data_IF_352734678988
#
_entry.id   IF_352734678988
#
_cell.length_a   1.000
_cell.length_b   1.000
_cell.length_c   1.000
_cell.angle_alpha   90.00
_cell.angle_beta   90.00
_cell.angle_gamma   90.00
#
_symmetry.space_group_name_H-M   'P 1'
#
loop_
_entity.id
_entity.type
_entity.pdbx_description
1 polymer ?
#
# COMPACT_ATOMS: atom_id res chain seq x y z
N UNK A 1 -1.39 -2.01 2.50
CA UNK A 1 -0.49 -2.62 0.89
C UNK A 1 -2.05 -3.26 -0.03
N UNK A 2 -2.74 -3.75 0.79
CA UNK A 2 -3.72 -4.39 -0.16
C UNK A 2 -4.36 -4.32 -1.24
N UNK A 3 -4.35 -3.01 -1.38
CA UNK A 3 -5.30 -2.39 -2.65
C UNK A 3 -3.95 -1.69 -3.32
N UNK A 4 -4.55 -0.56 -4.53
CA UNK A 4 -3.61 0.02 -5.07
C UNK A 4 -3.52 1.07 -4.80
N UNK A 5 -4.92 1.70 -3.71
CA UNK A 5 -5.09 3.24 -3.54
C UNK A 5 -5.00 3.15 -1.97
N UNK A 6 -5.02 1.81 -1.52
CA UNK A 6 -4.68 1.60 0.07
C UNK A 6 -2.70 2.48 0.61
N UNK A 7 -2.20 2.84 -0.47
CA UNK A 7 -1.12 3.71 0.05
C UNK A 7 -0.34 4.08 -1.01
N UNK A 8 0.59 5.02 -0.86
CA UNK A 8 1.18 6.24 -1.87
C UNK A 8 2.36 4.77 -2.57
N UNK A 9 3.29 4.28 -2.00
CA UNK A 9 4.02 3.03 -2.43
C UNK A 9 3.24 2.18 -3.65
N UNK A 10 2.23 1.77 -3.42
CA UNK A 10 1.65 0.85 -4.37
C UNK A 10 0.84 1.43 -5.61
N UNK A 11 0.37 2.84 -5.25
CA UNK A 11 0.12 3.62 -6.94
C UNK A 11 1.33 4.55 -7.51
N UNK A 12 2.44 4.28 -6.57
CA UNK A 12 3.67 4.62 -7.40
C UNK A 12 4.74 3.66 -8.69
N UNK A 13 4.09 2.38 -7.81
CA UNK A 13 4.64 1.26 -8.11
C UNK A 13 4.07 1.15 -10.09
N UNK A 14 2.10 1.32 -9.75
CA UNK A 14 1.29 1.33 -10.84
C UNK A 14 2.04 2.72 -11.85
N UNK A 15 2.00 3.66 -11.61
CA UNK A 15 2.32 4.56 -12.23
C UNK A 15 3.81 4.28 -12.88
N UNK A 16 4.77 3.92 -12.15
CA UNK A 16 6.14 3.71 -13.16
C UNK A 16 6.23 2.89 -13.85
N UNK A 17 5.34 1.88 -13.22
CA UNK A 17 5.09 0.46 -14.64
C UNK A 17 4.43 0.52 -15.84
N UNK A 18 3.48 1.50 -15.38
CA UNK A 18 3.01 2.62 -16.82
C UNK A 18 3.75 3.02 -17.48
N UNK A 19 4.11 4.02 -17.07
CA UNK A 19 5.34 4.78 -17.51
C UNK A 19 6.50 4.66 -18.37
N UNK A 20 6.87 3.94 -17.48
CA UNK A 20 8.45 3.36 -17.87
C UNK A 20 8.76 2.00 -18.43
N UNK A 21 7.99 0.72 -18.27
CA UNK A 21 7.74 -0.23 -18.78
C UNK A 21 6.74 -1.03 -19.88
N UNK A 22 5.56 0.45 -20.04
CA UNK A 22 4.61 -0.07 -20.63
C UNK A 22 3.73 -0.82 -20.18
N UNK A 23 3.31 -1.34 -19.08
CA UNK A 23 3.25 -2.39 -18.37
C UNK A 23 1.54 -1.57 -16.89
N UNK A 24 0.76 -1.80 -18.00
CA UNK A 24 -0.61 -1.43 -16.72
C UNK A 24 -1.38 -2.72 -15.82
N UNK A 25 -1.45 -1.94 -14.96
CA UNK A 25 -1.65 -2.93 -13.55
C UNK A 25 -2.93 -2.43 -13.15
N UNK A 26 -4.01 -3.21 -13.16
CA UNK A 26 -5.18 -3.40 -13.07
C UNK A 26 -5.60 -3.43 -11.31
N UNK A 27 -6.37 -2.67 -10.85
CA UNK A 27 -6.83 -2.89 -9.60
C UNK A 27 -7.02 -3.97 -8.67
N UNK A 28 -7.80 -5.08 -9.56
CA UNK A 28 -8.15 -6.42 -9.51
C UNK A 28 -6.58 -7.40 -9.24
N UNK A 29 -5.76 -7.20 -10.33
CA UNK A 29 -3.92 -7.78 -10.26
C UNK A 29 -3.70 -7.28 -9.45
N UNK A 30 -3.61 -6.19 -8.74
CA UNK A 30 -2.64 -5.37 -7.59
C UNK A 30 -3.31 -6.45 -6.56
N UNK A 31 -4.76 -6.85 -6.34
CA UNK A 31 -5.39 -6.99 -4.91
C UNK A 31 -4.88 -8.72 -4.89
N UNK A 32 -4.92 -9.56 -6.14
CA UNK A 32 -4.65 -10.86 -6.16
C UNK A 32 -3.06 -10.62 -6.09
N UNK A 33 -2.00 -9.95 -6.17
CA UNK A 33 -0.45 -9.98 -5.57
C UNK A 33 -0.48 -9.49 -4.32
N UNK A 34 -1.30 -8.40 -3.73
CA UNK A 34 -0.98 -8.00 -2.48
C UNK A 34 -1.83 -8.16 -1.23
N UNK A 35 -3.25 -8.91 -1.50
CA UNK A 35 -4.30 -9.32 -0.61
C UNK A 35 -4.09 -10.57 0.40
N UNK A 36 -3.24 -11.45 -0.32
CA UNK A 36 -2.82 -12.56 0.20
C UNK A 36 -1.45 -12.51 1.29
N UNK A 37 -0.85 -11.25 1.01
CA UNK A 37 0.13 -10.85 1.60
C UNK A 37 -0.14 -10.56 2.86
N UNK A 38 -1.16 -9.22 2.93
CA UNK A 38 -1.32 -8.53 4.03
C UNK A 38 -2.05 -9.52 5.04
N UNK A 39 -3.01 -10.00 4.49
CA UNK A 39 -4.10 -11.25 5.48
C UNK A 39 -2.59 -12.14 6.09
N UNK A 40 -1.77 -12.59 5.67
CA UNK A 40 -0.45 -13.56 6.44
C UNK A 40 0.14 -11.97 7.72
N UNK A 41 0.57 -11.30 6.64
CA UNK A 41 0.87 -10.40 7.81
C UNK A 41 0.23 -10.13 9.05
N UNK A 42 -1.19 -9.83 8.96
CA UNK A 42 -2.33 -9.43 9.28
C UNK A 42 -2.62 -10.58 10.56
N UNK A 43 -2.42 -11.76 10.59
CA UNK A 43 -2.41 -12.71 11.25
C UNK A 43 -1.34 -13.10 12.01
N UNK A 44 -0.20 -13.00 10.86
CA UNK A 44 1.09 -13.07 12.58
C UNK A 44 0.80 -11.84 13.08
N UNK A 45 0.76 -10.48 12.83
CA UNK A 45 0.65 -9.34 13.76
C UNK A 45 -0.66 -9.70 15.06
N UNK A 46 -1.78 -9.92 15.04
CA UNK A 46 -2.69 -10.22 15.52
C UNK A 46 -2.47 -11.43 16.73
N UNK A 47 -1.93 -13.01 15.93
CA UNK A 47 -1.22 -13.61 17.29
C UNK A 47 0.16 -13.00 17.85
N UNK A 48 0.78 -12.99 17.15
CA UNK A 48 2.38 -12.16 17.69
C UNK A 48 2.07 -11.10 18.81
N UNK A 49 1.18 -10.06 18.16
CA UNK A 49 0.48 -9.23 19.92
C UNK A 49 -0.52 -9.62 20.94
N UNK A 50 -1.34 -10.39 20.62
CA UNK A 50 -2.51 -10.33 21.75
C UNK A 50 -2.20 -12.07 22.05
N UNK A 51 -1.45 -12.97 21.50
CA UNK A 51 -1.05 -14.63 22.35
C UNK A 51 0.60 -14.70 22.80
N UNK A 52 0.83 -13.78 22.11
CA UNK A 52 2.50 -13.96 22.06
C UNK A 52 3.65 -13.06 23.12
N UNK A 53 3.60 -11.57 22.70
CA UNK A 53 4.14 -10.53 23.02
C UNK A 53 3.89 -9.90 24.38
N UNK A 54 2.00 -9.44 23.61
CA UNK A 54 1.92 -8.89 24.75
C UNK A 54 0.28 -9.58 25.18
N UNK A 55 0.47 -11.01 25.73
CA UNK A 55 -0.64 -11.30 26.26
C UNK A 55 -1.91 -10.46 26.74
N UNK A 56 -3.42 -10.47 26.48
CA UNK A 56 -4.20 -10.06 26.95
C UNK A 56 -5.24 -10.85 27.38
N UNK A 57 -4.37 -11.06 28.78
CA UNK A 57 -4.99 -12.19 29.54
C UNK A 57 -6.59 -11.76 29.79
N UNK A 58 -7.77 -12.25 30.49
CA UNK A 58 -8.97 -11.68 30.97
C UNK A 58 -9.69 -10.89 29.48
N UNK A 59 -9.67 -11.25 27.96
CA UNK A 59 -10.60 -11.09 26.87
C UNK A 59 -11.74 -11.35 27.21
N UNK A 60 -12.02 -12.69 27.57
CA UNK A 60 -13.90 -12.62 27.75
C UNK A 60 -14.20 -11.94 29.20
N UNK A 61 -13.80 -11.26 29.87
CA UNK A 61 -14.86 -10.38 30.66
C UNK A 61 -15.02 -9.21 29.98
N UNK A 62 -14.43 -8.79 29.24
CA UNK A 62 -14.71 -7.46 28.59
C UNK A 62 -16.01 -7.64 28.37
N UNK A 63 -16.95 -6.87 28.83
CA UNK A 63 -18.45 -6.80 28.32
C UNK A 63 -18.70 -6.22 27.18
N UNK A 64 -19.16 -6.99 26.07
CA UNK A 64 -19.78 -6.36 24.70
C UNK A 64 -20.62 -5.06 24.85
N UNK A 65 -20.93 -5.14 26.38
CA UNK A 65 -21.76 -3.83 26.40
C UNK A 65 -21.68 -2.57 26.02
N UNK A 66 -20.34 -2.25 25.85
CA UNK A 66 -19.94 -1.17 25.18
C UNK A 66 -19.96 -0.82 24.19
N UNK A 67 -19.40 -2.06 23.51
CA UNK A 67 -19.78 -1.67 21.79
C UNK A 67 -21.21 -1.86 21.26
N UNK A 68 -22.69 -2.11 21.96
CA UNK A 68 -23.64 -2.34 21.86
C UNK A 68 -24.34 -1.08 22.29
N UNK A 69 -23.81 -0.59 23.26
CA UNK A 69 -24.24 1.34 23.56
C UNK A 69 -23.35 1.95 22.29
N UNK A 70 -22.46 2.02 22.26
CA UNK A 70 -21.43 2.62 21.38
C UNK A 70 -22.35 2.28 19.87
N UNK A 71 -22.99 1.34 19.24
CA UNK A 71 -23.86 1.01 18.15
C UNK A 71 -25.17 1.55 18.08
N UNK A 72 -25.61 1.28 19.40
CA UNK A 72 -27.06 2.01 19.80
C UNK A 72 -27.29 3.36 19.66
N UNK A 73 -26.14 4.20 20.47
CA UNK A 73 -26.07 5.69 19.91
C UNK A 73 -25.80 6.20 18.92
N UNK A 74 -24.82 5.19 18.14
CA UNK A 74 -24.94 5.67 16.43
C UNK A 74 -26.01 5.84 16.02
N UNK A 75 -27.65 5.13 16.29
CA UNK A 75 -28.92 4.75 15.77
C UNK A 75 -28.82 4.37 14.42
N UNK A 76 -30.04 4.21 13.63
CA UNK A 76 -30.06 3.49 12.07
C UNK A 76 -29.19 4.30 11.20
N UNK A 77 -28.39 3.84 10.08
CA UNK A 77 -27.67 4.35 9.33
C UNK A 77 -28.73 5.08 8.72
N UNK A 78 -28.60 6.63 8.37
CA UNK A 78 -28.71 7.42 7.79
C UNK A 78 -28.58 7.14 6.06
N UNK A 79 -29.66 7.83 5.36
CA UNK A 79 -30.02 8.00 3.90
C UNK A 79 -28.53 8.28 3.29
N UNK A 80 -27.84 8.86 3.64
CA UNK A 80 -26.46 9.89 2.79
C UNK A 80 -25.91 8.68 3.55
N UNK A 81 -25.62 8.09 4.71
CA UNK A 81 -24.57 7.18 4.70
C UNK A 81 -24.74 5.44 3.58
N UNK A 82 -25.77 5.08 3.96
CA UNK A 82 -26.49 4.44 2.73
C UNK A 82 -26.15 4.55 1.15
N UNK A 83 -26.70 6.04 0.84
CA UNK A 83 -25.95 6.12 -0.61
C UNK A 83 -24.30 6.19 -0.90
N UNK A 84 -23.69 6.82 -0.24
CA UNK A 84 -22.62 6.37 -0.10
C UNK A 84 -22.11 5.45 -0.15
N UNK A 85 -22.21 4.29 0.96
CA UNK A 85 -21.67 2.93 1.10
C UNK A 85 -22.32 2.33 -0.16
N UNK A 86 -23.49 2.77 -0.77
CA UNK A 86 -23.87 1.67 -2.73
C UNK A 86 -22.91 2.31 -4.08
N UNK A 87 -22.65 3.59 -3.64
CA UNK A 87 -21.72 4.12 -4.25
C UNK A 87 -20.00 3.66 -4.31
N UNK A 88 -19.83 3.07 -3.17
CA UNK A 88 -18.44 2.75 -2.71
C UNK A 88 -18.11 1.41 -3.25
N UNK A 89 -19.12 0.36 -2.90
CA UNK A 89 -19.48 -0.66 -3.03
C UNK A 89 -19.78 -0.96 -4.91
N UNK A 90 -20.58 0.09 -5.34
CA UNK A 90 -20.67 -0.33 -6.77
C UNK A 90 -19.12 0.28 -7.36
N UNK A 91 -18.62 0.92 -7.06
CA UNK A 91 -17.07 1.31 -7.55
C UNK A 91 -15.73 0.32 -7.32
N UNK A 92 -15.71 -0.47 -6.22
CA UNK A 92 -15.70 -1.76 -5.52
C UNK A 92 -15.87 -2.62 -6.82
N UNK A 93 -16.80 -3.53 -6.84
CA UNK A 93 -17.55 -4.01 -7.89
C UNK A 93 -16.56 -3.37 -8.95
N UNK A 94 -16.71 -2.71 -9.83
CA UNK A 94 -16.05 -2.35 -10.80
C UNK A 94 -14.77 -2.37 -11.20
N UNK A 95 -14.27 -2.23 -9.89
CA UNK A 95 -12.26 -2.19 -10.24
C UNK A 95 -12.23 -3.15 -10.06
N UNK A 96 -13.40 -4.58 -9.26
CA UNK A 96 -12.67 -6.28 -9.02
C UNK A 96 -13.20 -6.71 -10.23
N UNK A 97 -14.52 -6.53 -11.09
CA UNK A 97 -14.98 -7.35 -11.45
C UNK A 97 -14.80 -6.43 -13.46
N UNK A 98 -13.86 -5.60 -13.40
CA UNK A 98 -14.03 -4.64 -14.54
C UNK A 98 -12.87 -5.68 -15.75
N UNK A 99 -12.34 -6.28 -15.19
CA UNK A 99 -11.52 -7.00 -16.49
C UNK A 99 -12.79 -8.16 -17.13
N UNK A 100 -13.85 -8.42 -16.99
CA UNK A 100 -15.22 -8.43 -17.20
C UNK A 100 -16.04 -7.96 -18.11
N UNK A 101 -15.81 -6.52 -18.08
CA UNK A 101 -16.40 -5.79 -18.94
C UNK A 101 -15.68 -6.05 -20.50
N UNK A 102 -16.28 -5.47 -21.70
CA UNK A 102 -15.63 -5.78 -22.82
C UNK A 102 -14.69 -4.67 -23.73
N UNK A 103 -13.87 -5.22 -23.67
CA UNK A 103 -12.38 -4.05 -24.12
C UNK A 103 -12.79 -2.69 -25.19
N UNK A 104 -14.11 -3.35 -25.54
CA UNK A 104 -14.86 -1.76 -26.57
C UNK A 104 -15.14 -0.86 -26.12
N UNK A 105 -15.39 -1.23 -24.28
CA UNK A 105 -15.98 -0.11 -23.75
C UNK A 105 -14.95 0.90 -23.42
N UNK A 106 -13.77 0.25 -23.15
CA UNK A 106 -12.86 0.83 -22.88
C UNK A 106 -12.41 1.55 -21.46
N UNK A 107 -13.04 0.87 -20.36
CA UNK A 107 -13.64 1.18 -19.10
C UNK A 107 -12.33 0.79 -18.53
N UNK A 108 -11.20 1.97 -18.11
CA UNK A 108 -10.36 1.95 -17.02
C UNK A 108 -9.98 2.39 -15.23
N UNK A 109 -9.34 1.49 -15.04
CA UNK A 109 -9.86 2.06 -13.30
C UNK A 109 -9.77 3.75 -13.04
N UNK A 110 -9.41 4.07 -14.24
CA UNK A 110 -9.51 5.77 -13.72
C UNK A 110 -10.50 6.25 -13.95
N UNK A 111 -11.21 5.48 -15.08
CA UNK A 111 -12.84 6.33 -15.13
C UNK A 111 -13.73 5.65 -14.67
N UNK A 112 -13.41 4.43 -14.11
CA UNK A 112 -14.09 3.62 -12.90
C UNK A 112 -14.11 4.79 -11.42
N UNK A 113 -13.09 5.40 -11.08
CA UNK A 113 -12.78 6.38 -9.86
C UNK A 113 -13.45 7.84 -9.95
N UNK A 114 -13.81 8.24 -11.36
CA UNK A 114 -13.95 9.51 -11.76
C UNK A 114 -15.40 9.39 -11.89
N UNK A 115 -16.28 7.97 -12.37
CA UNK A 115 -17.29 8.25 -12.10
C UNK A 115 -18.01 7.85 -10.77
N UNK A 116 -17.46 7.32 -9.88
CA UNK A 116 -17.44 7.34 -8.12
C UNK A 116 -17.30 8.71 -7.90
N UNK A 117 -16.67 9.50 -8.42
CA UNK A 117 -16.40 10.94 -7.38
C UNK A 117 -17.81 11.50 -8.16
N UNK A 118 -18.08 11.55 -9.21
CA UNK A 118 -18.75 12.52 -10.37
C UNK A 118 -20.29 12.28 -9.32
N UNK A 119 -20.84 10.93 -9.30
CA UNK A 119 -21.71 10.01 -8.46
C UNK A 119 -21.84 11.00 -7.30
N UNK A 120 -20.53 11.12 -6.26
CA UNK A 120 -21.01 11.93 -5.01
C UNK A 120 -21.48 12.81 -5.00
N UNK A 121 -20.79 14.01 -6.17
CA UNK A 121 -21.25 15.00 -6.12
C UNK A 121 -23.04 15.72 -6.87
N UNK A 122 -23.33 14.29 -7.72
CA UNK A 122 -24.66 14.15 -8.30
C UNK A 122 -25.58 13.68 -7.35
N UNK A 123 -25.89 12.60 -6.91
CA UNK A 123 -26.46 12.55 -5.76
C UNK A 123 -26.78 13.34 -4.81
N UNK A 124 -28.05 13.76 -4.81
CA UNK A 124 -28.42 15.31 -4.03
C UNK A 124 -28.52 14.60 -2.05
N UNK A 125 -28.00 15.06 -1.41
CA UNK A 125 -28.22 15.10 0.55
C UNK A 125 -29.46 15.26 0.44
N UNK A 126 -29.98 14.51 1.39
CA UNK A 126 -31.27 15.27 2.13
C UNK A 126 -31.17 15.91 3.22
N UNK A 127 -29.61 15.73 4.39
CA UNK A 127 -29.52 16.78 5.01
C UNK A 127 -28.78 18.21 4.75
N UNK A 128 -28.27 18.82 3.73
CA UNK A 128 -27.48 19.77 3.09
C UNK A 128 -28.05 20.05 1.53
N UNK A 129 -28.38 21.18 1.44
CA UNK A 129 -28.03 21.81 -0.05
C UNK A 129 -26.70 21.20 -1.15
N UNK A 130 -26.98 20.48 -2.02
CA UNK A 130 -26.23 19.99 -2.87
C UNK A 130 -25.91 18.72 -2.96
N UNK A 131 -24.49 17.96 -3.24
CA UNK A 131 -24.72 16.23 -3.35
C UNK A 131 -24.21 15.85 -1.87
N UNK A 132 -23.87 14.48 -2.20
CA UNK A 132 -23.31 13.81 -0.88
C UNK A 132 -22.25 14.24 -0.60
N UNK A 133 -21.06 14.78 -1.98
CA UNK A 133 -19.93 15.58 -1.59
C UNK A 133 -20.33 17.05 -1.90
N UNK A 134 -19.88 18.29 -1.34
CA UNK A 134 -19.86 19.95 -2.12
C UNK A 134 -18.00 19.95 -2.50
N UNK A 135 -17.97 21.05 -3.06
CA UNK A 135 -16.33 21.44 -3.90
C UNK A 135 -15.45 21.45 -2.88
N UNK A 136 -16.15 22.64 -1.65
CA UNK A 136 -15.41 22.64 -0.29
C UNK A 136 -14.73 21.47 0.40
N UNK A 137 -15.17 20.28 0.05
CA UNK A 137 -15.01 18.95 0.24
C UNK A 137 -13.53 18.52 -0.53
N UNK A 138 -13.38 19.26 -1.25
CA UNK A 138 -12.51 19.15 -2.21
C UNK A 138 -10.67 19.45 -0.99
N UNK A 139 -10.87 20.52 -0.41
CA UNK A 139 -9.94 20.78 0.12
C UNK A 139 -9.52 20.28 1.44
N UNK A 140 -10.22 19.04 1.19
CA UNK A 140 -9.52 17.91 2.17
C UNK A 140 -8.64 16.91 1.59
N UNK A 141 -8.93 17.01 0.42
CA UNK A 141 -7.71 16.21 -0.24
C UNK A 141 -6.40 16.04 0.08
N UNK A 142 -5.63 15.03 0.26
CA UNK A 142 -4.19 15.04 0.04
C UNK A 142 -3.39 15.62 -0.90
N UNK A 143 -3.67 16.85 -1.23
CA UNK A 143 -3.08 17.67 -3.02
C UNK A 143 -1.52 17.03 -3.17
N UNK A 144 -0.99 16.93 -2.08
CA UNK A 144 0.00 16.87 -2.03
C UNK A 144 0.69 15.15 -2.55
N UNK A 145 -0.03 14.46 -2.32
CA UNK A 145 0.71 13.30 -2.84
C UNK A 145 0.43 13.36 -4.62
N UNK A 146 -0.44 14.03 -4.90
CA UNK A 146 -0.51 14.07 -6.70
C UNK A 146 1.05 14.80 -7.10
N UNK A 147 1.25 15.81 -6.55
CA UNK A 147 2.50 16.34 -6.99
C UNK A 147 3.85 15.70 -6.42
N UNK A 148 3.56 14.65 -5.57
CA UNK A 148 4.74 13.81 -5.33
C UNK A 148 4.83 12.84 -6.19
N UNK A 149 3.25 12.00 -6.48
CA UNK A 149 3.63 11.05 -7.84
C UNK A 149 3.90 11.59 -8.90
N UNK A 150 3.69 13.02 -9.71
CA UNK A 150 4.66 13.50 -10.27
C UNK A 150 6.10 13.45 -10.51
N UNK A 151 6.24 14.25 -8.96
CA UNK A 151 7.81 13.98 -8.55
C UNK A 151 8.59 12.47 -8.29
N UNK A 152 7.65 11.83 -8.61
CA UNK A 152 8.73 10.43 -8.45
C UNK A 152 8.60 9.89 -10.12
N UNK A 153 7.55 10.08 -10.66
CA UNK A 153 8.36 9.95 -12.42
C UNK A 153 8.78 10.68 -12.94
N UNK A 154 8.94 11.82 -13.01
CA UNK A 154 10.08 13.42 -13.20
C UNK A 154 11.59 12.31 -12.37
N UNK A 155 11.87 12.00 -11.54
CA UNK A 155 12.50 11.94 -11.05
C UNK A 155 13.30 10.38 -11.94
N UNK A 156 12.26 9.62 -12.30
CA UNK A 156 12.62 8.39 -12.74
C UNK A 156 12.81 8.59 -14.47
N UNK A 157 12.16 9.65 -14.83
CA UNK A 157 12.87 9.82 -16.55
C UNK A 157 14.14 10.66 -16.25
N UNK A 158 13.92 11.27 -15.45
CA UNK A 158 15.94 12.07 -14.91
C UNK A 158 16.77 10.60 -14.70
N UNK A 159 16.39 9.81 -13.97
CA UNK A 159 17.31 8.66 -14.14
C UNK A 159 17.83 8.07 -15.01
N UNK A 160 16.76 7.77 -16.16
CA UNK A 160 17.00 6.99 -17.21
C UNK A 160 17.79 7.98 -18.27
N UNK A 161 17.26 9.33 -18.16
CA UNK A 161 17.96 10.71 -19.32
C UNK A 161 19.38 10.79 -19.02
N UNK A 162 19.85 10.40 -17.57
CA UNK A 162 21.15 10.50 -16.86
C UNK A 162 22.29 9.48 -17.05
N UNK A 163 21.65 8.49 -17.27
CA UNK A 163 22.50 6.97 -17.56
C UNK A 163 22.01 6.26 -16.18
N UNK A 164 21.38 7.40 -15.05
CA UNK A 164 22.04 6.43 -13.65
C UNK A 164 21.74 5.65 -13.28
N UNK A 165 20.33 4.91 -14.01
CA UNK A 165 19.92 3.87 -14.37
C UNK A 165 20.89 2.94 -14.53
N UNK A 166 21.81 2.44 -15.86
CA UNK A 166 22.73 2.18 -16.40
C UNK A 166 24.14 2.00 -15.51
N UNK A 167 24.39 3.00 -14.80
CA UNK A 167 25.74 3.18 -13.90
C UNK A 167 24.86 2.32 -12.77
N UNK A 168 24.29 2.47 -11.91
CA UNK A 168 23.80 0.99 -11.03
C UNK A 168 23.69 -0.14 -11.58
N UNK A 169 23.10 -0.28 -12.35
CA UNK A 169 23.20 -1.78 -13.02
C UNK A 169 24.78 -2.41 -13.14
N UNK A 170 25.52 -0.90 -13.79
CA UNK A 170 27.16 -1.50 -13.69
C UNK A 170 27.74 -1.80 -12.13
N UNK A 171 27.42 -1.31 -11.50
CA UNK A 171 28.00 -1.33 -9.89
C UNK A 171 27.33 -2.69 -9.37
N UNK A 172 26.16 -2.61 -9.64
CA UNK A 172 25.58 -4.76 -8.87
C UNK A 172 25.53 -5.23 -9.77
N UNK A 173 26.76 -5.70 -11.02
CA UNK A 173 27.09 -6.30 -10.99
C UNK A 173 28.08 -7.67 -10.17
N UNK A 174 28.41 -7.35 -9.25
CA UNK A 174 29.16 -7.87 -8.52
C UNK A 174 28.25 -8.53 -7.78
N UNK A 175 27.12 -8.64 -7.85
CA UNK A 175 25.81 -9.52 -6.75
C UNK A 175 24.89 -10.31 -8.31
N UNK A 176 25.50 -10.01 -8.97
CA UNK A 176 24.76 -10.95 -9.80
C UNK A 176 25.43 -12.55 -9.82
N UNK A 177 26.48 -12.87 -9.03
CA UNK A 177 26.32 -14.58 -8.76
C UNK A 177 25.71 -15.05 -7.80
N UNK A 178 25.03 -14.00 -7.06
CA UNK A 178 24.21 -14.13 -5.42
C UNK A 178 22.97 -15.07 -6.22
N UNK A 179 22.69 -16.25 -5.42
CA UNK A 179 21.02 -16.28 -5.74
C UNK A 179 19.97 -15.26 -5.47
N UNK A 180 19.00 -14.96 -6.52
CA UNK A 180 18.36 -14.33 -6.55
C UNK A 180 17.40 -14.18 -5.48
N UNK A 181 17.13 -15.05 -4.39
CA UNK A 181 17.03 -15.32 -3.11
C UNK A 181 17.45 -14.14 -1.73
N UNK A 182 18.95 -14.62 -2.06
CA UNK A 182 19.64 -13.63 -1.18
C UNK A 182 19.46 -12.17 -1.07
N UNK A 183 19.74 -11.37 -2.90
CA UNK A 183 19.53 -10.20 -3.53
C UNK A 183 17.86 -10.31 -2.79
N UNK A 184 17.09 -10.28 -2.74
CA UNK A 184 15.71 -10.46 -2.49
C UNK A 184 15.60 -10.14 -0.99
N UNK A 185 16.30 -10.24 -0.44
CA UNK A 185 16.31 -10.71 1.74
C UNK A 185 16.66 -9.13 1.93
N UNK A 186 18.30 -9.00 1.03
CA UNK A 186 19.08 -8.02 1.49
C UNK A 186 18.56 -6.71 0.95
N UNK A 187 17.89 -6.45 -0.30
CA UNK A 187 16.82 -5.47 -0.43
C UNK A 187 15.83 -5.38 0.39
N UNK A 188 14.75 -6.34 0.81
CA UNK A 188 13.67 -6.22 1.40
C UNK A 188 13.96 -5.66 2.89
N UNK A 189 15.15 -6.13 3.28
CA UNK A 189 15.95 -5.68 4.83
C UNK A 189 16.26 -4.45 4.42
N UNK A 190 16.65 -3.94 4.11
CA UNK A 190 17.35 -2.64 3.59
C UNK A 190 16.39 -1.22 3.56
N UNK A 191 15.26 -2.10 2.98
CA UNK A 191 14.00 -1.00 2.55
C UNK A 191 13.25 -0.86 3.90
N UNK A 192 12.80 -2.00 4.61
CA UNK A 192 12.15 -1.68 5.83
C UNK A 192 13.05 -1.24 6.82
N UNK A 193 14.03 -1.13 7.42
CA UNK A 193 14.83 -0.69 8.23
C UNK A 193 15.34 1.07 7.40
N UNK A 194 15.28 1.62 6.46
CA UNK A 194 15.07 2.79 6.00
C UNK A 194 14.29 3.30 5.85
N UNK A 195 12.92 2.75 5.94
CA UNK A 195 11.19 3.29 5.92
C UNK A 195 10.92 3.31 7.67
N UNK A 196 11.79 2.92 8.37
CA UNK A 196 11.61 3.84 9.96
C UNK A 196 11.79 4.76 10.09
N UNK A 197 13.14 5.41 9.45
CA UNK A 197 13.89 6.63 9.62
C UNK A 197 13.37 7.64 8.37
N UNK A 198 12.30 7.25 7.19
CA UNK A 198 12.57 8.12 6.31
C UNK A 198 10.97 7.49 5.94
N UNK A 199 10.26 8.37 5.47
CA UNK A 199 9.03 8.28 5.14
C UNK A 199 8.68 7.41 3.87
N UNK A 200 7.82 6.45 4.22
CA UNK A 200 7.48 5.56 2.90
C UNK A 200 7.21 5.99 1.57
N UNK A 201 6.72 7.02 1.53
CA UNK A 201 6.31 7.81 0.37
C UNK A 201 8.00 8.30 -0.31
N UNK A 202 8.83 8.85 0.27
CA UNK A 202 9.42 9.32 -0.07
C UNK A 202 10.69 8.10 -0.36
N UNK A 203 10.43 7.36 0.32
CA UNK A 203 11.30 6.09 0.32
C UNK A 203 11.18 5.20 -1.16
N UNK A 204 9.56 5.03 -1.42
CA UNK A 204 9.22 4.49 -2.34
C UNK A 204 9.30 5.34 -3.85
N UNK A 205 9.05 6.72 -3.67
CA UNK A 205 9.22 7.33 -4.74
C UNK A 205 11.03 7.27 -5.26
N UNK A 206 11.80 7.58 -4.28
CA UNK A 206 13.52 7.45 -4.77
C UNK A 206 13.64 5.83 -4.87
N UNK A 207 13.13 4.95 -4.75
CA UNK A 207 13.64 3.22 -4.86
C UNK A 207 13.20 3.10 -6.21
N UNK A 208 12.03 3.18 -6.72
CA UNK A 208 11.10 2.68 -7.54
C UNK A 208 11.93 3.01 -8.97
N UNK A 209 12.06 3.88 -9.24
CA UNK A 209 12.77 4.18 -10.67
C UNK A 209 14.36 2.65 -10.10
N UNK A 210 14.81 3.28 -9.41
CA UNK A 210 16.27 2.42 -9.08
C UNK A 210 15.85 0.75 -9.56
N UNK A 211 14.83 0.82 -8.87
CA UNK A 211 14.39 -0.90 -9.24
C UNK A 211 14.44 -0.79 -10.41
N UNK A 212 14.15 -0.85 -11.22
CA UNK A 212 14.14 -0.86 -12.82
C UNK A 212 15.94 -1.04 -13.05
N UNK A 213 16.58 -0.56 -12.78
CA UNK A 213 18.14 -0.38 -13.06
C UNK A 213 18.90 -1.23 -12.28
N UNK A 214 18.02 -2.23 -11.07
CA UNK A 214 18.31 -3.66 -10.50
C UNK A 214 18.24 -4.18 -11.33
N UNK A 215 16.87 -4.34 -11.21
CA UNK A 215 16.61 -5.45 -12.05
C UNK A 215 17.03 -5.94 -13.32
N UNK A 216 17.46 -4.67 -14.16
CA UNK A 216 18.28 -4.67 -15.73
C UNK A 216 19.73 -5.48 -15.10
N UNK A 217 20.47 -4.88 -13.79
CA UNK A 217 21.80 -5.55 -13.66
C UNK A 217 21.83 -7.10 -13.53
N UNK A 218 21.03 -8.13 -12.88
CA UNK A 218 20.58 -9.11 -12.35
C UNK A 218 19.72 -9.74 -13.53
N UNK A 219 19.80 -9.28 -14.69
CA UNK A 219 18.71 -9.85 -15.67
C UNK A 219 17.68 -10.23 -15.64
N UNK A 220 16.60 -9.78 -14.57
CA UNK A 220 15.86 -10.40 -14.05
C UNK A 220 14.55 -8.99 -14.46
N UNK A 221 12.99 -9.52 -14.28
CA UNK A 221 12.23 -8.53 -14.75
C UNK A 221 11.63 -7.74 -13.50
N UNK A 222 11.96 -6.31 -13.52
CA UNK A 222 11.52 -4.77 -13.00
C UNK A 222 10.74 -5.88 -11.41
N UNK A 223 9.24 -6.17 -12.48
CA UNK A 223 8.15 -6.08 -11.26
C UNK A 223 9.02 -6.80 -10.10
N UNK A 224 9.77 -7.70 -10.09
CA UNK A 224 9.95 -8.33 -8.68
C UNK A 224 10.59 -7.39 -7.62
N UNK A 225 11.35 -6.40 -7.91
CA UNK A 225 12.53 -5.45 -7.49
C UNK A 225 11.46 -4.24 -6.92
N UNK A 226 10.42 -4.22 -8.03
CA UNK A 226 9.43 -2.82 -7.88
C UNK A 226 8.39 -3.30 -7.08
N UNK A 227 8.14 -5.10 -6.75
CA UNK A 227 6.99 -5.15 -5.57
C UNK A 227 7.34 -5.09 -4.15
N UNK A 228 8.73 -5.78 -4.45
CA UNK A 228 9.32 -5.82 -3.26
C UNK A 228 9.14 -4.24 -2.48
N UNK A 229 10.11 -2.98 -3.34
CA UNK A 229 9.84 -2.18 -3.05
C UNK A 229 8.72 -1.36 -2.43
N UNK A 230 7.68 -1.86 -3.25
CA UNK A 230 6.06 -1.21 -2.60
C UNK A 230 5.60 -1.74 -1.69
N UNK A 231 6.12 -3.31 -1.14
CA UNK A 231 5.32 -3.71 0.04
C UNK A 231 6.13 -3.22 1.23
N UNK A 232 8.03 -3.61 1.25
CA UNK A 232 8.76 -3.46 2.04
C UNK A 232 8.74 -2.24 2.51
N UNK A 233 7.95 -0.59 1.71
CA UNK A 233 8.20 0.27 1.68
C UNK A 233 6.89 0.88 2.73
N UNK A 234 5.89 0.29 2.72
CA UNK A 234 4.81 0.32 3.33
C UNK A 234 4.76 -0.69 5.44
N UNK A 235 5.84 -1.16 5.36
CA UNK A 235 6.28 -1.68 6.61
C UNK A 235 7.00 -0.88 7.55
N UNK A 236 6.79 -0.02 8.17
CA UNK A 236 7.18 0.76 9.58
C UNK A 236 6.58 0.32 10.82
N UNK A 237 7.04 -0.42 11.34
CA UNK A 237 6.60 -1.09 12.42
C UNK A 237 7.47 -0.44 13.86
N UNK A 238 8.22 0.02 13.82
CA UNK A 238 9.13 -0.01 15.36
C UNK A 238 9.39 1.48 15.80
N UNK A 239 9.34 2.41 15.49
CA UNK A 239 9.83 4.09 15.91
C UNK A 239 8.24 4.66 15.66
N UNK A 240 7.67 5.61 16.04
CA UNK A 240 6.24 6.50 16.56
C UNK A 240 6.57 7.13 15.02
N UNK A 241 7.81 7.93 15.15
CA UNK A 241 8.24 8.56 14.26
C UNK A 241 7.87 8.64 12.35
N UNK A 242 7.79 7.08 12.42
CA UNK A 242 7.73 6.60 10.95
C UNK A 242 6.44 6.78 10.48
N UNK A 243 5.58 6.95 11.40
CA UNK A 243 4.02 6.77 10.56
C UNK A 243 3.02 7.35 11.21
N UNK A 244 2.08 8.25 10.95
CA UNK A 244 0.88 9.32 11.80
C UNK A 244 0.20 7.65 12.77
N UNK A 245 0.01 6.83 12.07
CA UNK A 245 -1.07 5.59 12.70
C UNK A 245 0.18 5.14 14.28
N UNK A 246 1.21 4.98 14.08
CA UNK A 246 2.57 5.03 15.09
C UNK A 246 2.26 5.89 16.23
N UNK A 247 2.44 7.38 15.29
CA UNK A 247 2.14 7.98 16.64
C UNK A 247 1.13 8.79 17.10
N UNK A 248 0.27 8.34 16.33
CA UNK A 248 -1.39 8.69 16.82
C UNK A 248 -1.77 7.43 18.51
N UNK A 249 -1.39 6.20 18.34
CA UNK A 249 -1.41 5.14 19.74
C UNK A 249 -0.27 5.67 20.45
N UNK A 250 1.01 6.23 20.21
CA UNK A 250 2.36 6.52 21.39
C UNK A 250 1.43 7.90 22.21
N UNK A 251 0.57 8.16 21.63
CA UNK A 251 0.27 9.60 22.25
C UNK A 251 -0.62 9.49 23.11
N UNK A 252 -1.35 8.07 23.65
CA UNK A 252 -1.93 7.30 24.23
C UNK A 252 -1.54 7.45 25.55
N UNK A 253 0.13 7.33 25.87
CA UNK A 253 0.87 7.27 27.36
C UNK A 253 0.76 6.29 27.74
N UNK A 254 0.28 5.42 26.96
CA UNK A 254 0.01 3.49 27.84
C UNK A 254 1.27 2.91 27.13
N UNK A 255 2.12 2.94 26.38
CA UNK A 255 3.24 2.58 25.65
C UNK A 255 4.79 3.23 26.11
N UNK A 256 5.36 2.39 26.09
CA UNK A 256 6.91 3.17 26.13
C UNK A 256 7.29 2.70 24.73
N UNK A 257 8.62 3.74 24.24
CA UNK A 257 9.10 3.53 22.95
C UNK A 257 9.96 1.92 22.95
N UNK A 258 10.27 1.10 24.00
CA UNK A 258 10.73 0.12 23.76
C UNK A 258 9.69 -1.18 23.26
N UNK A 259 8.34 -1.05 24.17
CA UNK A 259 7.72 -1.80 23.25
C UNK A 259 7.14 -2.07 22.06
N UNK A 260 7.27 -0.58 21.42
CA UNK A 260 6.77 -0.92 19.83
C UNK A 260 8.16 -1.25 19.18
N UNK A 261 9.36 -1.17 19.72
CA UNK A 261 10.49 -1.01 18.71
C UNK A 261 10.91 -2.36 19.54
N UNK A 262 10.46 -3.35 20.52
CA UNK A 262 10.69 -5.14 20.21
C UNK A 262 9.18 -5.26 19.71
N UNK A 263 8.37 -4.57 19.28
CA UNK A 263 7.16 -5.43 18.67
C UNK A 263 7.50 -5.21 17.28
N UNK A 264 7.51 -4.00 16.90
CA UNK A 264 8.38 -3.59 15.35
C UNK A 264 9.49 -4.07 15.07
N UNK A 265 10.12 -4.62 15.71
CA UNK A 265 11.42 -5.38 15.64
C UNK A 265 11.42 -6.66 14.86
N UNK A 266 10.60 -7.60 15.67
CA UNK A 266 10.15 -9.41 15.55
C UNK A 266 9.09 -8.73 13.96
N UNK A 267 7.84 -7.59 14.02
CA UNK A 267 7.41 -8.12 13.24
C UNK A 267 7.76 -7.65 11.97
N UNK A 268 9.20 -7.15 12.03
CA UNK A 268 9.78 -6.82 10.61
C UNK A 268 10.53 -7.96 10.00
N UNK A 269 11.00 -9.01 10.81
CA UNK A 269 11.33 -10.89 10.47
C UNK A 269 10.84 -11.44 9.87
N UNK A 270 9.07 -11.15 10.48
CA UNK A 270 8.56 -11.82 9.76
C UNK A 270 8.26 -11.21 8.45
N UNK A 271 7.93 -9.56 8.61
CA UNK A 271 7.89 -9.07 7.24
C UNK A 271 8.86 -9.72 6.21
N UNK A 272 10.01 -9.21 6.74
CA UNK A 272 11.57 -9.78 5.49
C UNK A 272 11.35 -11.11 4.92
N UNK A 273 10.85 -12.44 5.65
CA UNK A 273 10.53 -13.69 4.86
C UNK A 273 9.23 -13.60 4.56
N UNK A 274 8.19 -13.40 4.85
CA UNK A 274 7.19 -13.20 3.84
C UNK A 274 6.94 -12.33 2.64
N UNK A 275 7.71 -11.20 2.77
CA UNK A 275 7.70 -10.60 1.47
C UNK A 275 8.32 -11.17 0.47
N UNK A 276 10.05 -11.46 1.26
CA UNK A 276 10.70 -12.21 -0.11
C UNK A 276 10.54 -13.40 -0.63
N UNK A 277 9.68 -14.38 0.75
CA UNK A 277 8.83 -15.36 -0.02
C UNK A 277 7.72 -15.57 -1.13
N UNK A 278 6.77 -14.26 -0.77
CA UNK A 278 6.16 -13.97 -1.60
C UNK A 278 6.42 -13.00 -2.97
N UNK A 279 7.98 -12.54 -3.07
CA UNK A 279 7.99 -11.71 -3.88
C UNK A 279 8.85 -12.93 -5.05
N UNK A 280 9.28 -13.94 -4.51
CA UNK A 280 10.21 -15.18 -5.09
C UNK A 280 9.22 -16.03 -5.69
N UNK A 281 8.28 -16.44 -5.04
CA UNK A 281 7.08 -17.40 -5.09
C UNK A 281 5.58 -17.48 -5.81
N UNK A 282 5.08 -16.17 -5.35
CA UNK A 282 3.83 -15.60 -5.75
C UNK A 282 3.85 -14.42 -6.65
N UNK A 283 4.89 -13.81 -6.67
CA UNK A 283 4.68 -12.71 -7.65
C UNK A 283 4.50 -13.03 -9.23
N UNK A 284 6.15 -14.00 -9.38
CA UNK A 284 5.90 -14.49 -10.79
C UNK A 284 4.19 -14.77 -11.07
N UNK A 285 3.73 -15.37 -10.42
CA UNK A 285 2.23 -15.95 -10.62
C UNK A 285 1.49 -14.92 -11.28
N UNK A 286 0.92 -14.13 -9.82
CA UNK A 286 0.30 -13.25 -9.66
C UNK A 286 0.46 -12.25 -10.90
N UNK A 287 1.66 -12.03 -11.54
CA UNK A 287 2.21 -10.93 -12.96
C UNK A 287 2.32 -11.76 -13.87
N UNK A 288 2.45 -12.98 -13.92
CA UNK A 288 2.43 -13.93 -15.42
C UNK A 288 3.67 -13.66 -15.70
N UNK A 289 4.90 -13.94 -14.64
CA UNK A 289 6.28 -13.54 -15.79
C UNK A 289 7.40 -14.59 -14.88
#
# INVERSE_FOLDING_TARGET
MATLIGSVPNAVFAAVAASSLDRKISFAQWMIFAVPVTIILLVILYFMLTKWLFKVDDAEKISSDFAKKALHDLGPMSREEKLTGSVFLLVSLLWIFGGLIPDSIHVSDTVIAILGAVLLFLIPSTKHKGGLLVWDDMSQLPWGILLLFGGGLSLAAAFEDSGLTKWFGGMLSIVKPLPLILIVIVITTGILFLTEVMSNTAVSNMLMPISIGFAAAISKDPFIIMGIVALSSTCAFMLPISTPPNAAVFSSDELEMKDMVKAGFILNIFAIIVISLFAYFWLPIAFGI
#
